data_IF_488994144859
#
_entry.id   IF_488994144859
#
_cell.length_a   1.000
_cell.length_b   1.000
_cell.length_c   1.000
_cell.angle_alpha   90.00
_cell.angle_beta   90.00
_cell.angle_gamma   90.00
#
_symmetry.space_group_name_H-M   'P 1'
#
loop_
_entity.id
_entity.type
_entity.pdbx_description
1 polymer ?
#
# COMPACT_ATOMS: atom_id res chain seq x y z
N UNK A 1 23.51 14.16 3.10
CA UNK A 1 23.69 15.35 1.73
C UNK A 1 25.07 14.48 1.47
N UNK A 2 24.62 13.66 0.20
CA UNK A 2 26.07 13.78 -0.52
C UNK A 2 26.60 14.50 -1.82
N UNK A 3 27.72 15.47 -1.28
CA UNK A 3 28.36 16.57 -2.16
C UNK A 3 28.40 16.52 -3.58
N UNK A 4 27.44 16.36 -4.27
CA UNK A 4 28.35 15.74 -6.26
C UNK A 4 29.27 16.90 -6.01
N UNK A 5 30.11 16.42 -6.06
CA UNK A 5 31.17 18.13 -6.90
C UNK A 5 31.69 17.48 -7.76
N UNK A 6 31.81 18.55 -8.58
CA UNK A 6 32.43 18.37 -10.11
C UNK A 6 31.31 18.11 -11.22
N UNK A 7 30.91 19.38 -12.40
CA UNK A 7 29.78 19.36 -13.12
C UNK A 7 30.40 18.50 -14.52
N UNK A 8 30.48 17.05 -14.70
CA UNK A 8 30.43 16.43 -16.15
C UNK A 8 29.28 16.13 -16.16
N UNK A 9 29.01 16.58 -17.41
CA UNK A 9 27.48 15.76 -18.22
C UNK A 9 27.11 14.22 -17.61
N UNK A 10 28.49 12.85 -17.79
CA UNK A 10 28.73 11.98 -17.08
C UNK A 10 29.16 11.82 -16.24
N UNK A 11 29.36 11.87 -14.65
CA UNK A 11 29.79 11.53 -14.12
C UNK A 11 30.27 9.92 -13.51
N UNK A 12 31.57 9.57 -13.12
CA UNK A 12 31.42 8.35 -12.66
C UNK A 12 31.25 8.16 -11.33
N UNK A 13 30.19 7.78 -11.08
CA UNK A 13 29.10 6.60 -9.99
C UNK A 13 29.95 6.38 -9.45
N UNK A 14 30.35 6.28 -7.88
CA UNK A 14 30.93 4.72 -6.94
C UNK A 14 29.55 3.65 -6.79
N UNK A 15 29.99 2.59 -7.20
CA UNK A 15 29.19 1.33 -6.71
C UNK A 15 27.92 1.43 -4.86
N UNK A 16 28.27 2.24 -4.20
CA UNK A 16 27.74 2.76 -3.09
C UNK A 16 26.69 3.83 -3.31
N UNK A 17 27.23 5.09 -4.32
CA UNK A 17 26.25 6.19 -4.10
C UNK A 17 24.80 5.23 -5.31
N UNK A 18 25.12 4.27 -6.13
CA UNK A 18 23.94 3.54 -6.86
C UNK A 18 23.35 2.69 -5.75
N UNK A 19 23.47 2.36 -4.72
CA UNK A 19 23.28 1.89 -4.00
C UNK A 19 22.37 2.50 -3.10
N UNK A 20 22.91 3.68 -2.58
CA UNK A 20 22.45 4.60 -1.83
C UNK A 20 20.55 5.30 -2.66
N UNK A 21 21.11 5.75 -3.68
CA UNK A 21 19.72 6.04 -4.96
C UNK A 21 18.38 5.02 -5.13
N UNK A 22 19.21 3.55 -4.83
CA UNK A 22 18.30 2.63 -4.77
C UNK A 22 17.96 2.35 -3.36
N UNK A 23 18.37 2.75 -2.42
CA UNK A 23 17.81 2.93 -0.98
C UNK A 23 16.35 3.53 -0.84
N UNK A 24 17.54 4.57 -1.35
CA UNK A 24 16.62 6.16 -1.62
C UNK A 24 14.83 6.08 -2.46
N UNK A 25 14.69 5.32 -2.91
CA UNK A 25 13.74 4.94 -3.92
C UNK A 25 12.60 4.41 -3.53
N UNK A 26 13.39 3.71 -2.62
CA UNK A 26 12.17 2.33 -2.01
C UNK A 26 11.67 2.84 -0.54
N UNK A 27 10.31 3.37 -0.90
CA UNK A 27 9.70 4.00 -0.21
C UNK A 27 9.05 3.47 1.13
N UNK A 28 9.44 4.14 2.44
CA UNK A 28 8.63 3.45 4.01
C UNK A 28 7.49 2.66 3.74
N UNK A 29 6.62 3.29 3.42
CA UNK A 29 5.85 2.83 3.83
C UNK A 29 5.65 1.22 2.72
N UNK A 30 5.70 1.47 2.00
CA UNK A 30 6.22 0.57 1.17
C UNK A 30 6.84 -0.93 1.47
N UNK A 31 8.37 -0.71 2.66
CA UNK A 31 9.12 -1.84 2.77
C UNK A 31 8.03 -2.40 4.08
N UNK A 32 7.32 -1.30 4.80
CA UNK A 32 6.60 -2.06 6.09
C UNK A 32 5.59 -2.50 5.75
N UNK A 33 4.89 -2.24 5.14
CA UNK A 33 3.49 -3.57 3.91
C UNK A 33 4.52 -4.70 3.61
N UNK A 34 5.50 -4.63 2.99
CA UNK A 34 6.34 -5.68 2.90
C UNK A 34 6.53 -7.00 3.54
N UNK A 35 7.13 -6.48 4.56
CA UNK A 35 7.58 -6.80 5.67
C UNK A 35 6.04 -7.45 7.09
N UNK A 36 5.09 -6.39 6.71
CA UNK A 36 3.71 -7.39 7.65
C UNK A 36 3.12 -8.32 6.81
N UNK A 37 2.97 -7.93 5.77
CA UNK A 37 2.75 -9.12 4.89
C UNK A 37 3.28 -10.20 4.36
N UNK A 38 4.81 -10.15 4.77
CA UNK A 38 5.84 -11.37 4.68
C UNK A 38 5.88 -12.39 5.94
N UNK A 39 5.32 -11.63 7.00
CA UNK A 39 4.60 -12.06 8.37
C UNK A 39 3.89 -12.56 8.33
N UNK A 40 2.51 -12.53 7.78
CA UNK A 40 1.51 -13.47 7.81
C UNK A 40 1.91 -14.67 7.05
N UNK A 41 2.71 -14.37 5.80
CA UNK A 41 3.00 -16.01 4.69
C UNK A 41 3.82 -16.54 5.73
N UNK A 42 4.67 -15.86 6.43
CA UNK A 42 5.65 -17.22 7.22
C UNK A 42 4.93 -17.84 7.82
N UNK A 43 4.19 -16.89 9.20
CA UNK A 43 3.17 -17.77 9.93
C UNK A 43 2.49 -18.57 9.61
N UNK A 44 1.25 -18.31 8.29
CA UNK A 44 1.03 -19.61 7.73
C UNK A 44 1.97 -20.53 7.14
N UNK A 45 2.50 -20.36 6.58
CA UNK A 45 4.01 -21.57 5.70
C UNK A 45 4.58 -22.46 6.99
N UNK A 46 4.46 -21.91 8.40
CA UNK A 46 5.09 -22.49 9.51
C UNK A 46 4.32 -23.72 9.89
N UNK A 47 3.06 -23.10 9.99
CA UNK A 47 1.91 -23.68 10.70
C UNK A 47 1.21 -25.15 9.54
N UNK A 48 1.69 -24.69 8.39
CA UNK A 48 1.54 -25.90 7.40
C UNK A 48 2.55 -26.74 6.93
N UNK A 49 3.66 -26.55 7.55
CA UNK A 49 5.01 -27.46 7.64
C UNK A 49 5.89 -27.00 6.17
N UNK A 50 5.22 -25.73 5.37
CA UNK A 50 6.48 -25.62 4.65
C UNK A 50 7.46 -24.39 5.03
N UNK A 51 8.40 -24.55 3.77
CA UNK A 51 9.65 -24.24 4.35
C UNK A 51 9.40 -22.57 4.27
N UNK A 52 10.16 -21.76 5.30
CA UNK A 52 10.33 -20.44 5.42
C UNK A 52 11.05 -19.96 4.21
N UNK A 53 11.86 -20.80 3.70
CA UNK A 53 13.22 -20.24 2.57
C UNK A 53 12.48 -20.28 1.23
N UNK A 54 11.32 -19.17 0.84
CA UNK A 54 10.29 -19.36 -0.40
C UNK A 54 10.77 -19.14 -1.82
N UNK A 55 11.75 -18.76 -1.63
CA UNK A 55 12.64 -18.49 -2.61
C UNK A 55 13.35 -19.53 -3.49
N UNK A 56 13.50 -20.28 -2.72
CA UNK A 56 14.24 -21.85 -3.17
C UNK A 56 13.13 -22.83 -3.98
N UNK A 57 11.41 -22.23 -4.07
CA UNK A 57 10.97 -23.07 -4.82
C UNK A 57 11.29 -23.34 -6.06
N UNK A 58 11.05 -24.17 -6.97
CA UNK A 58 11.07 -23.60 -8.58
C UNK A 58 9.45 -22.79 -8.80
N UNK A 59 8.96 -22.09 -9.83
CA UNK A 59 7.77 -21.46 -9.75
C UNK A 59 6.56 -22.50 -9.88
N UNK A 60 6.95 -23.96 -10.09
CA UNK A 60 5.69 -24.91 -10.50
C UNK A 60 5.32 -24.91 -8.91
N UNK A 61 6.00 -25.58 -7.88
CA UNK A 61 5.71 -26.08 -6.57
C UNK A 61 5.06 -24.35 -5.61
N UNK A 62 5.69 -23.47 -6.29
CA UNK A 62 5.49 -21.96 -5.67
C UNK A 62 3.96 -21.51 -5.82
N UNK A 63 3.81 -21.95 -7.36
CA UNK A 63 2.45 -21.51 -7.84
C UNK A 63 1.37 -22.33 -7.05
N UNK A 64 1.74 -23.67 -6.44
CA UNK A 64 0.74 -24.74 -5.62
C UNK A 64 0.77 -24.15 -4.24
N UNK A 65 2.22 -23.80 -3.61
CA UNK A 65 1.87 -23.34 -2.51
C UNK A 65 1.41 -21.82 -2.20
N UNK A 66 1.04 -20.75 -2.77
CA UNK A 66 0.74 -19.78 -3.51
C UNK A 66 -1.05 -19.98 -3.42
N UNK A 67 -1.49 -20.93 -4.28
CA UNK A 67 -3.10 -20.98 -4.43
C UNK A 67 -3.63 -21.50 -3.37
N UNK A 68 -2.92 -22.72 -2.25
CA UNK A 68 -3.16 -22.75 -0.75
C UNK A 68 -3.21 -21.32 0.29
N UNK A 69 -2.49 -21.06 -0.36
CA UNK A 69 -2.10 -19.63 0.82
C UNK A 69 -3.61 -18.99 0.64
N UNK A 70 -3.65 -18.85 -0.50
CA UNK A 70 -4.69 -17.53 -1.03
C UNK A 70 -5.94 -18.17 -0.72
N UNK A 71 -6.50 -19.50 -0.60
CA UNK A 71 -7.37 -20.18 -0.15
C UNK A 71 -7.53 -19.46 1.33
N UNK A 72 -7.13 -20.03 2.12
CA UNK A 72 -6.31 -20.49 3.54
C UNK A 72 -6.38 -18.87 4.11
N UNK A 73 -5.64 -17.20 3.36
CA UNK A 73 -5.31 -16.90 4.38
C UNK A 73 -6.80 -16.31 5.11
N UNK A 74 -6.69 -15.50 5.91
CA UNK A 74 -7.61 -14.87 7.23
C UNK A 74 -6.83 -13.67 7.70
N UNK A 75 -7.69 -13.01 8.52
CA UNK A 75 -7.30 -11.79 9.32
C UNK A 75 -6.91 -12.60 10.90
N UNK A 76 -6.57 -12.07 11.73
CA UNK A 76 -6.12 -12.45 12.90
C UNK A 76 -7.47 -12.91 14.13
N UNK A 77 -8.37 -12.09 13.32
CA UNK A 77 -9.99 -12.13 14.16
C UNK A 77 -11.06 -13.28 13.45
N UNK A 78 -9.99 -14.02 12.25
CA UNK A 78 -10.70 -15.26 11.57
C UNK A 78 -11.74 -14.98 10.62
N UNK A 79 -11.38 -13.65 10.20
CA UNK A 79 -12.04 -12.84 9.45
C UNK A 79 -11.73 -13.19 8.16
N UNK A 80 -12.20 -12.35 6.85
CA UNK A 80 -11.57 -12.92 5.27
C UNK A 80 -11.43 -11.08 5.23
N UNK A 81 -10.16 -11.10 4.69
CA UNK A 81 -9.56 -9.64 4.52
C UNK A 81 -10.18 -8.89 3.42
N UNK A 82 -10.19 -7.37 2.88
CA UNK A 82 -10.71 -6.78 1.73
C UNK A 82 -9.90 -7.54 0.50
N UNK A 83 -10.25 -7.33 -0.42
CA UNK A 83 -10.02 -7.60 -2.29
C UNK A 83 -9.02 -6.78 -2.88
N UNK A 84 -8.88 -5.74 -2.05
CA UNK A 84 -8.01 -4.23 -1.82
C UNK A 84 -6.66 -4.65 -1.30
N UNK A 85 -6.72 -5.74 0.35
CA UNK A 85 -5.55 -5.80 0.84
C UNK A 85 -5.12 -6.82 0.84
N UNK A 86 -5.54 -8.14 -0.52
CA UNK A 86 -5.11 -9.09 -0.99
C UNK A 86 -4.34 -8.61 -2.09
N UNK A 87 -4.63 -8.13 -2.38
CA UNK A 87 -3.80 -7.81 -3.90
C UNK A 87 -2.34 -6.55 -3.16
N UNK A 88 -2.70 -6.08 -2.33
CA UNK A 88 -1.38 -5.49 -1.68
C UNK A 88 -0.41 -6.45 -1.38
N UNK A 89 -1.07 -7.52 -0.73
CA UNK A 89 -0.35 -8.96 -0.52
C UNK A 89 0.53 -9.43 -1.51
N UNK A 90 -0.17 -9.50 -2.18
CA UNK A 90 0.79 -10.50 -3.74
C UNK A 90 1.74 -9.22 -3.47
N UNK A 91 1.76 -8.18 -4.17
CA UNK A 91 2.76 -7.23 -4.54
C UNK A 91 3.50 -6.95 -3.66
N UNK A 92 3.45 -7.62 -2.02
CA UNK A 92 4.61 -7.40 -0.83
C UNK A 92 5.15 -8.49 -1.49
N UNK A 93 4.28 -10.22 -1.33
CA UNK A 93 5.44 -10.91 -1.87
C UNK A 93 6.55 -10.94 -2.95
N UNK A 94 5.54 -10.66 -4.37
CA UNK A 94 6.14 -10.35 -5.40
C UNK A 94 7.41 -9.45 -5.04
N UNK A 95 7.73 -8.35 -4.73
CA UNK A 95 8.70 -7.08 -4.05
C UNK A 95 9.81 -8.22 -3.15
N UNK A 96 9.29 -8.95 -2.07
CA UNK A 96 10.19 -9.64 -1.33
C UNK A 96 10.73 -10.40 -2.27
N UNK A 97 10.05 -11.43 -3.01
CA UNK A 97 11.06 -12.42 -3.68
C UNK A 97 11.80 -11.77 -4.96
N UNK A 98 11.41 -10.68 -5.42
CA UNK A 98 12.37 -9.59 -6.26
C UNK A 98 13.92 -9.14 -5.55
N UNK A 99 13.29 -8.82 -4.10
CA UNK A 99 14.34 -8.42 -3.77
C UNK A 99 15.51 -9.72 -3.19
N UNK A 100 15.20 -10.58 -3.15
CA UNK A 100 16.00 -12.01 -2.90
C UNK A 100 16.36 -12.78 -4.21
N UNK A 101 15.98 -11.78 -5.09
CA UNK A 101 16.92 -12.21 -6.53
C UNK A 101 15.98 -13.79 -6.96
N UNK A 102 14.92 -13.68 -6.74
CA UNK A 102 13.62 -14.83 -7.65
C UNK A 102 13.73 -14.03 -8.84
N UNK A 103 14.44 -14.94 -10.36
CA UNK A 103 14.54 -14.74 -11.26
C UNK A 103 12.79 -14.53 -12.23
N UNK A 104 11.39 -14.84 -11.45
CA UNK A 104 10.78 -14.73 -11.95
C UNK A 104 9.31 -14.19 -11.04
N UNK A 105 8.59 -13.27 -11.94
CA UNK A 105 7.62 -12.31 -11.01
C UNK A 105 6.39 -13.37 -11.03
N UNK A 106 6.17 -13.58 -9.92
CA UNK A 106 4.15 -13.85 -9.36
C UNK A 106 3.37 -13.08 -9.73
N UNK A 107 3.38 -12.00 -10.09
CA UNK A 107 2.53 -11.32 -10.92
C UNK A 107 2.65 -11.23 -12.52
N UNK A 108 3.55 -11.18 -13.06
CA UNK A 108 3.32 -11.23 -14.46
C UNK A 108 3.70 -12.49 -15.41
N UNK A 109 4.32 -13.17 -14.47
CA UNK A 109 4.77 -14.75 -15.59
C UNK A 109 3.53 -15.04 -15.32
N UNK A 110 3.35 -16.10 -16.50
CA UNK A 110 2.03 -16.90 -16.97
C UNK A 110 2.24 -18.35 -15.79
N UNK A 111 3.04 -19.03 -15.31
CA UNK A 111 3.22 -19.80 -14.75
C UNK A 111 3.10 -20.30 -13.59
N UNK A 112 2.14 -18.83 -12.68
CA UNK A 112 1.63 -18.84 -11.86
C UNK A 112 0.19 -18.36 -12.37
N UNK A 113 -0.42 -19.22 -13.00
CA UNK A 113 -2.08 -19.26 -13.37
C UNK A 113 -2.85 -19.53 -12.46
N UNK A 114 -2.82 -20.60 -11.79
CA UNK A 114 -3.46 -21.20 -11.52
C UNK A 114 -4.24 -20.34 -9.78
N UNK A 115 -2.48 -19.75 -9.12
CA UNK A 115 -2.89 -18.97 -7.89
C UNK A 115 -3.80 -17.56 -7.99
N UNK A 116 -3.13 -17.50 -9.39
CA UNK A 116 -3.95 -16.25 -9.68
C UNK A 116 -5.31 -16.36 -9.91
N UNK A 117 -5.87 -17.24 -10.86
CA UNK A 117 -7.50 -17.54 -10.75
C UNK A 117 -7.87 -17.90 -9.51
N UNK A 118 -7.79 -18.25 -8.36
CA UNK A 118 -8.32 -18.42 -7.28
C UNK A 118 -8.25 -17.65 -6.22
N UNK A 119 -7.18 -16.77 -6.77
CA UNK A 119 -7.41 -15.34 -6.12
C UNK A 119 -7.99 -14.58 -6.36
N UNK A 120 -8.50 -14.04 -8.05
CA UNK A 120 -9.61 -13.57 -8.29
C UNK A 120 -10.94 -14.02 -8.03
N UNK A 121 -11.27 -15.18 -7.86
CA UNK A 121 -11.99 -15.61 -7.63
C UNK A 121 -12.61 -15.33 -6.24
N UNK A 122 -11.67 -15.69 -5.34
CA UNK A 122 -11.92 -15.19 -3.92
C UNK A 122 -12.45 -13.66 -3.82
N UNK A 123 -11.48 -13.11 -5.02
CA UNK A 123 -11.54 -11.48 -4.67
C UNK A 123 -13.23 -11.11 -5.18
N UNK A 124 -13.68 -11.89 -6.18
CA UNK A 124 -14.60 -11.95 -6.64
C UNK A 124 -15.62 -12.31 -6.10
N UNK A 125 -15.88 -13.61 -5.17
CA UNK A 125 -17.11 -13.70 -3.87
C UNK A 125 -16.74 -12.71 -3.19
N UNK A 126 -15.72 -12.09 -2.67
CA UNK A 126 -15.80 -11.40 -1.39
C UNK A 126 -16.32 -9.72 -2.19
N UNK A 127 -16.66 -9.30 -2.87
CA UNK A 127 -16.98 -8.47 -3.97
C UNK A 127 -18.65 -8.46 -3.94
N UNK A 128 -18.77 -9.98 -4.06
CA UNK A 128 -20.57 -10.07 -4.37
C UNK A 128 -20.85 -10.20 -2.74
N UNK A 129 -20.35 -10.72 -1.51
CA UNK A 129 -20.79 -10.66 -0.12
C UNK A 129 -20.39 -9.10 0.28
N UNK A 130 -20.74 -8.10 -0.71
CA UNK A 130 -20.18 -6.78 -0.19
C UNK A 130 -19.15 -5.75 0.02
N UNK A 131 -18.25 -6.85 0.46
CA UNK A 131 -16.98 -6.44 0.69
C UNK A 131 -16.02 -5.31 -0.72
N UNK A 132 -15.54 -4.66 -0.40
CA UNK A 132 -14.49 -3.94 -1.02
C UNK A 132 -15.43 -2.01 -0.70
N UNK A 133 -14.63 -1.48 -2.00
CA UNK A 133 -15.31 -0.29 -2.04
C UNK A 133 -16.37 0.55 -2.66
N UNK A 134 -17.29 -0.33 -3.30
CA UNK A 134 -18.46 -0.36 -3.78
C UNK A 134 -19.92 0.09 -2.95
N UNK A 135 -19.74 -0.09 -1.84
CA UNK A 135 -20.99 0.00 -1.09
C UNK A 135 -20.19 1.03 -0.03
N UNK A 136 -18.96 1.46 0.05
CA UNK A 136 -18.52 2.88 0.94
C UNK A 136 -17.96 3.43 -0.10
N UNK A 137 -18.56 3.87 -1.57
CA UNK A 137 -17.94 4.97 -2.63
C UNK A 137 -18.47 6.17 -1.72
N UNK A 138 -17.16 7.18 -1.82
CA UNK A 138 -17.09 8.05 -1.69
C UNK A 138 -18.07 9.23 -2.00
N UNK A 139 -18.81 10.24 -1.71
CA UNK A 139 -19.66 10.77 -2.07
C UNK A 139 -19.79 12.20 -1.29
N UNK A 140 -20.05 13.30 -2.56
CA UNK A 140 -19.79 14.42 -2.19
C UNK A 140 -21.15 14.69 -1.16
N UNK A 141 -20.94 15.57 0.14
CA UNK A 141 -21.65 16.02 1.00
C UNK A 141 -22.59 16.58 0.39
N UNK A 142 -23.96 16.65 1.15
CA UNK A 142 -25.16 17.82 0.80
C UNK A 142 -24.94 18.81 1.26
N UNK A 143 -25.54 20.15 0.78
CA UNK A 143 -25.62 21.19 1.31
C UNK A 143 -26.18 21.03 2.86
N UNK A 144 -26.84 20.26 3.26
CA UNK A 144 -27.45 20.05 4.52
C UNK A 144 -26.35 19.45 5.22
N UNK A 145 -25.70 18.51 5.30
CA UNK A 145 -24.80 17.83 6.17
C UNK A 145 -23.18 19.01 6.05
N UNK A 146 -23.21 20.03 5.11
CA UNK A 146 -22.03 20.56 5.29
C UNK A 146 -22.71 21.78 6.36
N UNK A 147 -23.94 22.24 6.27
CA UNK A 147 -24.59 23.58 7.25
C UNK A 147 -24.56 22.74 8.50
N UNK A 148 -24.78 21.80 8.89
CA UNK A 148 -24.65 20.33 9.91
C UNK A 148 -23.33 20.37 10.52
N UNK A 149 -22.28 20.01 9.87
CA UNK A 149 -21.12 20.78 10.80
C UNK A 149 -20.76 21.83 10.63
N UNK A 150 -21.12 22.98 10.05
CA UNK A 150 -21.02 24.18 10.49
C UNK A 150 -21.49 24.86 12.23
N UNK A 151 -23.19 23.79 12.06
CA UNK A 151 -23.37 24.45 13.70
C UNK A 151 -23.46 23.20 14.84
N UNK A 152 -22.42 22.74 14.04
CA UNK A 152 -22.04 21.22 15.00
C UNK A 152 -20.42 21.58 16.01
N UNK A 153 -19.94 22.91 15.22
CA UNK A 153 -18.83 23.53 15.77
C UNK A 153 -17.80 22.86 14.94
N UNK A 154 -17.34 22.00 13.90
CA UNK A 154 -17.12 21.65 13.51
C UNK A 154 -15.89 21.68 12.41
N UNK A 155 -16.86 22.78 11.85
CA UNK A 155 -16.47 23.80 10.86
C UNK A 155 -16.47 24.53 10.80
N UNK A 156 -16.30 25.66 11.85
CA UNK A 156 -16.36 27.01 12.68
C UNK A 156 -15.02 27.50 12.83
N UNK A 157 -15.46 29.08 13.42
CA UNK A 157 -14.68 29.95 13.25
C UNK A 157 -14.24 30.18 14.86
N UNK A 158 -15.24 29.54 15.88
CA UNK A 158 -15.41 29.93 17.00
C UNK A 158 -14.19 29.60 17.62
N UNK A 159 -13.46 28.51 17.74
CA UNK A 159 -12.02 27.90 18.43
C UNK A 159 -11.02 27.82 17.45
N UNK A 160 -9.69 28.22 17.41
CA UNK A 160 -8.72 27.71 17.00
C UNK A 160 -8.45 26.42 16.11
N UNK A 161 -9.21 25.35 17.17
CA UNK A 161 -8.97 24.00 16.31
C UNK A 161 -10.30 23.88 14.87
N UNK A 162 -11.59 24.06 14.98
CA UNK A 162 -12.48 24.26 14.14
C UNK A 162 -12.21 25.22 13.13
N UNK A 163 -11.18 26.05 13.25
CA UNK A 163 -10.86 26.85 12.23
C UNK A 163 -9.87 26.10 11.29
N UNK A 164 -9.15 25.47 12.09
CA UNK A 164 -7.76 24.90 11.50
C UNK A 164 -8.56 23.72 10.77
N UNK A 165 -9.31 22.70 11.19
CA UNK A 165 -9.96 22.08 10.20
C UNK A 165 -11.09 22.26 9.13
N UNK A 166 -11.75 23.62 9.28
CA UNK A 166 -12.00 24.63 7.94
C UNK A 166 -11.57 24.67 7.13
N UNK A 167 -10.14 25.34 7.63
CA UNK A 167 -9.12 26.15 6.70
C UNK A 167 -8.65 24.74 6.04
N UNK A 168 -7.92 24.19 6.07
CA UNK A 168 -6.91 23.04 6.44
C UNK A 168 -7.64 21.80 6.01
N UNK A 169 -8.53 21.23 6.20
CA UNK A 169 -9.53 20.04 5.79
C UNK A 169 -10.75 20.00 5.01
N UNK A 170 -11.39 21.19 5.15
CA UNK A 170 -12.29 21.79 4.04
C UNK A 170 -11.95 22.20 2.76
N UNK A 171 -11.52 23.42 3.23
CA UNK A 171 -11.60 24.33 2.10
C UNK A 171 -10.14 24.24 0.96
N UNK A 172 -9.20 23.58 1.51
CA UNK A 172 -8.08 23.05 0.70
C UNK A 172 -7.93 21.56 0.01
N UNK A 173 -9.00 21.17 0.83
CA UNK A 173 -9.29 19.33 0.17
C UNK A 173 -10.15 19.74 -0.89
N UNK A 174 -10.81 20.58 -1.01
CA UNK A 174 -12.05 20.87 -1.55
C UNK A 174 -11.56 21.64 -2.94
N UNK A 175 -10.83 22.98 -2.60
CA UNK A 175 -10.76 23.97 -3.56
C UNK A 175 -9.37 23.45 -4.68
N UNK A 176 -8.28 22.82 -3.65
CA UNK A 176 -7.23 22.69 -4.18
C UNK A 176 -6.32 21.09 -4.38
N UNK A 177 -7.69 20.32 -3.89
CA UNK A 177 -7.56 18.63 -3.98
C UNK A 177 -6.35 18.34 -3.30
N UNK A 178 -5.65 19.08 -2.41
CA UNK A 178 -4.76 18.43 -1.05
C UNK A 178 -5.44 17.29 -0.49
N UNK A 179 -4.76 16.19 -0.78
CA UNK A 179 -5.16 14.92 -0.19
C UNK A 179 -4.40 14.36 0.98
N UNK A 180 -2.76 14.70 0.30
CA UNK A 180 -1.99 13.97 1.50
C UNK A 180 -1.60 14.78 2.87
N UNK A 181 -1.30 14.01 3.84
CA UNK A 181 -0.69 14.47 5.21
C UNK A 181 0.48 15.39 4.63
N UNK A 182 1.43 14.92 3.86
CA UNK A 182 2.55 15.78 3.53
C UNK A 182 2.52 16.82 2.89
N UNK A 183 1.67 17.04 1.84
CA UNK A 183 1.08 18.00 1.43
C UNK A 183 0.67 19.37 2.13
N UNK A 184 -0.17 19.06 3.35
CA UNK A 184 -0.48 19.60 4.37
C UNK A 184 0.75 20.18 5.38
N UNK A 185 1.42 19.37 5.46
CA UNK A 185 2.69 20.01 6.54
C UNK A 185 3.99 20.75 5.86
N UNK A 186 3.98 20.25 4.18
CA UNK A 186 4.90 21.37 3.53
C UNK A 186 4.20 22.49 3.42
N UNK A 187 2.98 22.64 3.65
CA UNK A 187 2.81 24.55 3.40
C UNK A 187 3.45 25.27 4.56
N UNK A 188 4.18 26.21 3.93
CA UNK A 188 4.72 27.27 4.73
C UNK A 188 3.75 28.67 4.15
N UNK A 189 4.52 29.77 4.84
CA UNK A 189 3.72 30.93 4.42
C UNK A 189 5.12 31.88 4.11
N UNK A 190 5.04 32.46 2.91
CA UNK A 190 6.05 33.55 2.74
C UNK A 190 5.78 34.61 3.30
N UNK A 191 6.68 34.79 4.62
CA UNK A 191 6.14 36.13 5.13
C UNK A 191 7.09 37.01 4.15
N UNK A 192 6.60 38.18 3.74
CA UNK A 192 6.82 39.05 2.63
C UNK A 192 7.38 39.96 3.47
#
# INVERSE_FOLDING_TARGET
MAAFSGGERFPHLEVSSIEELRNNAKNTNTKRSTIVWLGVFKSWAKERGFSEATETYDAFDLDKILEKFYCEVRNKDGGEYEPDSLRVMITALDRYLKDCGYQKSIIRVRKFCKSKEVLEEKAKRLREEGKGKRPNKARSLTQEEEELLGTNGNLCNKTAESLINTIMWWLLTQYFGLRGRQEHHGMTTRVR
#
